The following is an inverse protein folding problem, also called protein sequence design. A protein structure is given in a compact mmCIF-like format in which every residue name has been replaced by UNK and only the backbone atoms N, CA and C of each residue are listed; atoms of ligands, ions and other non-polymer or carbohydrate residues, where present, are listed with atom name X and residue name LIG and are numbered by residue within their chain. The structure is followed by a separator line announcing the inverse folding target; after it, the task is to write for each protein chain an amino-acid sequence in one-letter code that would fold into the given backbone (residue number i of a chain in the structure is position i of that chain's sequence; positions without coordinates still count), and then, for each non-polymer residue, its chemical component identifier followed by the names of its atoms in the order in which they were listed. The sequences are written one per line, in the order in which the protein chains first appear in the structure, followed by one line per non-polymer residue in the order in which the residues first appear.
data_IF_319512852088
#
_entry.id   IF_319512852088
#
_cell.length_a   1.000
_cell.length_b   1.000
_cell.length_c   1.000
_cell.angle_alpha   90.00
_cell.angle_beta   90.00
_cell.angle_gamma   90.00
#
_symmetry.space_group_name_H-M   'P 1'
#
loop_
_entity.id
_entity.type
_entity.pdbx_description
1 polymer ?
#
# COMPACT_ATOMS: atom_id res chain seq x y z
N UNK A 1 28.30 -22.71 -7.01
CA UNK A 1 27.69 -22.91 -5.84
C UNK A 1 26.91 -21.89 -5.51
N UNK A 2 25.87 -21.92 -4.20
CA UNK A 2 25.51 -20.00 -3.66
C UNK A 2 26.04 -20.33 -2.35
N UNK A 3 26.65 -19.39 -1.97
CA UNK A 3 27.05 -18.92 -0.94
C UNK A 3 26.56 -17.87 0.06
N UNK A 4 26.67 -17.75 1.05
CA UNK A 4 26.43 -17.19 2.34
C UNK A 4 26.80 -15.82 2.09
N UNK A 5 26.30 -14.57 1.47
CA UNK A 5 26.94 -13.48 1.43
C UNK A 5 27.36 -12.21 2.89
N UNK A 6 26.26 -12.67 3.90
CA UNK A 6 26.36 -12.24 5.28
C UNK A 6 25.43 -12.56 6.36
N UNK A 7 25.73 -11.80 7.19
CA UNK A 7 24.57 -13.12 8.71
C UNK A 7 23.05 -12.52 8.33
N UNK A 8 22.42 -12.79 9.22
CA UNK A 8 20.57 -13.06 9.53
C UNK A 8 20.46 -11.38 10.10
N UNK A 9 19.59 -10.57 9.65
CA UNK A 9 18.76 -9.69 9.63
C UNK A 9 17.21 -9.82 9.95
N UNK A 10 17.03 -8.94 11.09
CA UNK A 10 15.51 -9.06 11.53
C UNK A 10 15.09 -7.56 11.42
N UNK A 11 14.18 -7.08 11.08
CA UNK A 11 13.33 -6.27 11.06
C UNK A 11 11.96 -6.52 11.44
N UNK A 12 11.93 -6.20 12.36
CA UNK A 12 10.31 -6.15 13.12
C UNK A 12 9.31 -5.16 12.28
N UNK A 13 8.07 -6.11 12.14
CA UNK A 13 7.58 -5.76 11.00
C UNK A 13 6.42 -4.74 11.99
N UNK A 14 5.73 -3.26 11.99
CA UNK A 14 4.56 -2.54 12.56
C UNK A 14 4.00 -2.18 11.40
N UNK A 15 2.68 -2.49 11.81
CA UNK A 15 1.73 -1.63 10.84
C UNK A 15 1.69 -0.52 11.51
N UNK A 16 2.21 0.76 10.34
CA UNK A 16 1.80 1.91 11.45
C UNK A 16 1.16 3.06 9.89
N UNK A 17 0.31 4.17 10.66
CA UNK A 17 -0.14 5.05 9.70
C UNK A 17 0.17 6.22 10.12
N UNK A 18 0.26 7.34 9.63
CA UNK A 18 0.21 8.78 10.03
C UNK A 18 -0.94 9.10 10.34
N UNK A 19 -1.46 9.97 11.28
CA UNK A 19 -2.89 10.64 11.43
C UNK A 19 -2.91 11.55 9.98
N UNK A 20 -1.79 12.39 10.03
CA UNK A 20 -1.46 13.25 8.91
C UNK A 20 -0.50 13.25 8.01
N UNK A 21 -1.01 13.19 6.90
CA UNK A 21 0.32 12.91 5.82
C UNK A 21 0.75 14.27 5.17
N UNK A 22 0.08 15.33 5.72
CA UNK A 22 0.56 16.75 5.39
C UNK A 22 0.64 17.52 6.37
N UNK A 23 1.26 18.81 5.97
CA UNK A 23 0.71 20.09 6.99
C UNK A 23 1.17 21.25 6.17
N UNK A 24 1.20 22.67 6.62
CA UNK A 24 1.76 23.39 5.63
C UNK A 24 3.30 23.17 5.30
N UNK A 25 3.46 23.45 4.26
CA UNK A 25 4.67 23.05 3.42
C UNK A 25 5.56 21.99 3.80
N UNK A 26 4.69 20.89 4.26
CA UNK A 26 5.02 19.55 4.63
C UNK A 26 4.31 18.13 3.88
N UNK A 27 4.98 17.19 3.32
CA UNK A 27 4.34 16.23 2.99
C UNK A 27 5.08 14.97 3.11
N UNK A 28 4.20 13.99 3.40
CA UNK A 28 4.96 12.44 3.91
C UNK A 28 4.55 11.33 2.90
N UNK A 29 5.39 10.95 2.51
CA UNK A 29 5.51 9.48 1.54
C UNK A 29 5.75 8.29 2.01
N UNK A 30 5.65 7.38 1.62
CA UNK A 30 6.27 5.99 1.67
C UNK A 30 5.96 5.60 3.25
N UNK A 31 7.78 5.05 3.60
CA UNK A 31 7.36 4.79 5.59
C UNK A 31 6.94 5.54 6.01
N UNK A 32 7.48 6.90 5.72
CA UNK A 32 7.47 7.96 6.47
C UNK A 32 5.97 8.12 6.97
N UNK A 33 4.87 8.05 5.91
CA UNK A 33 3.43 8.16 6.29
C UNK A 33 2.83 6.90 6.43
N UNK A 34 3.33 5.66 5.83
CA UNK A 34 2.74 4.34 6.36
C UNK A 34 3.66 3.31 5.94
N UNK A 35 3.30 2.24 7.37
CA UNK A 35 4.10 0.93 7.15
C UNK A 35 3.06 -0.19 7.18
N UNK A 36 3.36 -1.05 6.48
CA UNK A 36 2.83 -2.40 6.27
C UNK A 36 3.15 -3.90 6.25
N UNK A 37 2.62 -4.69 6.72
CA UNK A 37 3.13 -6.03 6.44
C UNK A 37 4.31 -6.31 5.30
N UNK A 38 4.97 -7.05 5.27
CA UNK A 38 5.70 -7.09 3.95
C UNK A 38 4.53 -8.27 3.37
N UNK A 39 3.80 -8.79 3.63
CA UNK A 39 2.68 -9.77 3.08
C UNK A 39 2.59 -9.13 1.85
N UNK A 40 3.11 -9.85 0.64
CA UNK A 40 3.16 -8.98 -0.72
C UNK A 40 3.99 -8.23 -1.43
N UNK A 41 4.88 -7.52 -0.53
CA UNK A 41 5.78 -6.65 -1.16
C UNK A 41 5.64 -5.44 -1.49
N UNK A 42 4.66 -4.85 -0.89
CA UNK A 42 3.77 -3.28 -1.18
C UNK A 42 4.63 -2.45 -0.66
N UNK A 43 5.23 -2.34 0.33
CA UNK A 43 5.66 -0.95 0.87
C UNK A 43 6.03 -0.09 -0.16
N UNK A 44 7.12 -0.30 -1.02
CA UNK A 44 8.15 0.12 -1.79
C UNK A 44 6.92 0.66 -3.17
N UNK A 45 5.91 -0.30 -3.42
CA UNK A 45 5.16 0.13 -4.52
C UNK A 45 4.04 1.34 -4.28
N UNK A 46 3.65 1.14 -2.76
CA UNK A 46 2.91 2.08 -2.10
C UNK A 46 3.71 3.47 -2.31
N UNK A 47 5.12 3.29 -1.65
CA UNK A 47 5.90 4.48 -1.28
C UNK A 47 6.11 5.26 -2.84
N UNK A 48 6.13 4.80 -4.63
CA UNK A 48 6.52 4.65 -5.32
C UNK A 48 5.12 5.77 -5.84
N UNK A 49 3.69 5.30 -5.83
CA UNK A 49 2.33 5.80 -6.16
C UNK A 49 2.75 7.22 -5.03
N UNK A 50 2.81 7.19 -3.79
CA UNK A 50 2.73 8.56 -3.10
C UNK A 50 3.03 9.53 -3.69
N UNK A 51 5.10 8.96 -4.28
CA UNK A 51 5.61 10.09 -4.94
C UNK A 51 5.00 10.93 -6.18
N UNK A 52 4.56 9.67 -6.95
CA UNK A 52 3.64 10.13 -8.09
C UNK A 52 2.42 10.93 -7.92
N UNK A 53 1.91 10.66 -6.99
CA UNK A 53 0.13 11.16 -7.02
C UNK A 53 0.86 12.68 -6.21
N UNK A 54 2.04 13.14 -5.34
CA UNK A 54 1.99 14.24 -4.94
C UNK A 54 2.64 15.02 -6.22
N UNK A 55 3.63 14.10 -6.68
CA UNK A 55 4.42 15.02 -7.67
C UNK A 55 2.94 15.37 -8.75
N UNK A 56 2.14 14.79 -9.32
CA UNK A 56 0.83 15.11 -10.11
C UNK A 56 0.73 16.48 -9.74
N UNK A 57 -0.11 16.22 -8.16
CA UNK A 57 -0.81 17.04 -7.52
C UNK A 57 0.11 18.16 -7.51
N UNK A 58 1.14 18.58 -7.37
CA UNK A 58 1.94 20.04 -7.52
C UNK A 58 2.17 20.53 -8.82
N UNK A 59 2.24 19.86 -9.51
CA UNK A 59 2.55 19.83 -11.11
C UNK A 59 1.36 21.03 -11.72
N UNK A 60 0.47 20.26 -11.30
CA UNK A 60 -1.16 20.95 -11.44
C UNK A 60 -1.64 21.79 -10.73
N UNK A 61 -0.62 22.39 -9.44
CA UNK A 61 -0.73 23.09 -8.85
C UNK A 61 -0.33 24.63 -9.25
N UNK A 62 1.37 24.08 -9.77
CA UNK A 62 2.01 24.77 -10.16
C UNK A 62 1.74 25.36 -12.02
N UNK A 63 0.86 24.82 -12.46
CA UNK A 63 0.43 24.97 -13.72
C UNK A 63 -0.77 26.00 -13.64
N UNK A 64 -1.58 26.10 -12.36
CA UNK A 64 -2.50 27.22 -12.05
C UNK A 64 -2.16 28.11 -11.13
N UNK A 65 -0.72 28.36 -10.73
CA UNK A 65 -0.13 29.80 -10.62
C UNK A 65 -0.44 29.44 -8.63
N UNK A 66 -0.62 28.13 -8.34
CA UNK A 66 -1.34 28.20 -6.96
C UNK A 66 0.18 27.96 -6.24
N UNK A 67 0.16 28.28 -5.05
CA UNK A 67 1.38 27.94 -4.18
C UNK A 67 1.52 26.30 -3.93
N UNK A 68 2.22 25.69 -4.37
CA UNK A 68 2.71 24.23 -4.42
C UNK A 68 2.64 24.11 -2.56
N UNK A 69 3.06 24.75 -1.59
CA UNK A 69 3.41 24.90 -0.11
C UNK A 69 1.74 24.67 0.55
N UNK A 70 1.08 25.31 -0.09
CA UNK A 70 -0.36 25.86 0.14
C UNK A 70 -1.03 24.55 0.84
N UNK A 71 -1.66 23.77 2.21
CA UNK A 71 -2.09 23.18 2.88
C UNK A 71 -3.56 22.79 1.56
N UNK A 72 -4.08 23.58 1.11
CA UNK A 72 -4.97 23.10 0.55
C UNK A 72 -4.64 22.30 -1.01
N UNK A 73 -3.73 22.51 -1.26
CA UNK A 73 -3.03 21.68 -2.55
C UNK A 73 -2.53 20.36 -1.97
N UNK A 74 -1.97 20.32 -0.18
CA UNK A 74 -1.40 19.47 -0.30
C UNK A 74 -2.39 18.41 0.79
N UNK A 75 -4.00 18.91 0.60
CA UNK A 75 -4.69 17.82 1.35
C UNK A 75 -5.71 17.35 0.18
N UNK A 76 -5.76 17.83 -0.99
CA UNK A 76 -5.18 17.04 -2.29
C UNK A 76 -4.72 15.79 -2.45
N UNK A 77 -3.62 15.99 -2.04
CA UNK A 77 -2.79 14.56 -2.03
C UNK A 77 -2.94 13.69 -0.82
N UNK A 78 -3.31 14.23 0.20
CA UNK A 78 -3.67 13.68 1.38
C UNK A 78 -4.89 12.53 1.05
N UNK A 79 -6.49 13.10 0.93
CA UNK A 79 -7.21 12.63 0.32
C UNK A 79 -6.96 11.46 -0.51
N UNK A 80 -6.75 11.53 -1.75
CA UNK A 80 -6.32 10.90 -2.49
C UNK A 80 -5.30 9.24 -1.51
N UNK A 81 -4.19 9.69 -1.23
CA UNK A 81 -3.92 8.56 -0.91
C UNK A 81 -3.84 7.86 0.59
N UNK A 82 -4.12 8.60 1.47
CA UNK A 82 -4.37 7.79 2.95
C UNK A 82 -6.03 7.10 2.35
N UNK A 83 -6.80 7.09 2.07
CA UNK A 83 -7.83 6.33 1.33
C UNK A 83 -6.91 4.80 1.10
N UNK A 84 -6.62 5.01 -0.26
CA UNK A 84 -6.05 3.99 -0.78
C UNK A 84 -4.96 3.43 -0.11
N UNK A 85 -4.11 3.92 0.96
CA UNK A 85 -2.92 3.37 1.74
C UNK A 85 -3.46 2.31 2.81
N UNK A 86 -4.86 2.82 3.55
CA UNK A 86 -5.55 2.33 4.56
C UNK A 86 -6.19 1.24 4.40
N UNK A 87 -6.64 1.00 2.74
CA UNK A 87 -7.25 -0.42 1.83
C UNK A 87 -6.61 -0.99 1.90
N UNK A 88 -5.17 -1.00 1.52
CA UNK A 88 -3.83 -1.52 1.37
C UNK A 88 -3.14 -2.51 2.50
N UNK A 89 -3.62 -1.25 3.61
CA UNK A 89 -2.68 -1.64 5.11
C UNK A 89 -3.64 -2.69 6.08
N UNK A 90 -4.78 -2.33 5.37
CA UNK A 90 -6.14 -3.08 6.29
C UNK A 90 -6.29 -4.34 5.49
N UNK A 91 -6.33 -4.66 4.46
CA UNK A 91 -6.49 -6.22 3.49
C UNK A 91 -5.03 -6.80 4.15
N UNK A 92 -3.54 -6.25 4.41
CA UNK A 92 -2.83 -6.84 4.54
C UNK A 92 -2.27 -7.43 6.33
N UNK A 93 -2.71 -6.48 6.66
CA UNK A 93 -2.95 -6.87 8.35
C UNK A 93 -3.90 -7.80 8.16
N UNK A 94 -5.39 -8.14 7.52
CA UNK A 94 -6.32 -8.62 7.29
C UNK A 94 -5.53 -10.04 7.17
N UNK A 95 -4.79 -10.24 6.08
CA UNK A 95 -4.06 -11.46 4.99
C UNK A 95 -3.14 -12.07 6.56
N UNK A 96 -2.57 -11.30 7.25
CA UNK A 96 -1.47 -11.66 8.15
C UNK A 96 -2.27 -12.13 8.96
N UNK A 97 -3.15 -11.76 10.07
CA UNK A 97 -4.16 -12.26 11.10
C UNK A 97 -4.35 -13.85 10.63
N UNK A 98 -5.39 -13.67 9.17
CA UNK A 98 -5.98 -15.08 8.89
C UNK A 98 -5.08 -16.49 8.63
N UNK A 99 -3.95 -16.11 8.22
CA UNK A 99 -2.82 -17.10 7.69
C UNK A 99 -1.96 -17.46 9.40
N UNK A 100 -1.65 -16.38 10.32
CA UNK A 100 -1.08 -16.56 11.04
C UNK A 100 -1.72 -17.12 12.97
N UNK A 101 -3.57 -17.19 12.47
CA UNK A 101 -4.46 -17.35 13.14
C UNK A 101 -4.27 -19.04 13.53
N UNK A 102 -4.56 -19.46 14.98
CA UNK A 102 -5.09 -21.22 14.72
C UNK A 102 -5.84 -22.01 15.38
N UNK A 103 -7.01 -20.66 15.59
CA UNK A 103 -8.17 -20.62 15.41
C UNK A 103 -9.27 -21.68 14.46
N UNK A 104 -9.70 -22.75 14.90
CA UNK A 104 -10.42 -23.94 14.19
C UNK A 104 -10.94 -23.37 13.02
N UNK A 105 -12.26 -22.29 13.08
CA UNK A 105 -12.67 -21.97 12.51
C UNK A 105 -12.32 -21.00 11.38
N UNK A 106 -11.31 -20.26 11.82
CA UNK A 106 -10.94 -19.61 10.77
C UNK A 106 -9.52 -20.31 9.70
N UNK A 107 -8.99 -21.08 10.26
CA UNK A 107 -8.34 -22.38 9.27
C UNK A 107 -8.89 -23.41 8.93
N UNK A 108 -10.37 -23.53 9.08
CA UNK A 108 -11.12 -24.53 8.04
C UNK A 108 -11.59 -23.01 7.18
N UNK A 109 -12.07 -22.04 7.20
CA UNK A 109 -12.59 -20.92 6.28
C UNK A 109 -11.19 -20.57 5.40
N UNK A 110 -10.32 -20.40 6.04
CA UNK A 110 -8.75 -20.50 4.82
C UNK A 110 -8.41 -21.33 4.09
N UNK A 111 -8.74 -22.42 4.75
CA UNK A 111 -8.67 -23.78 3.73
C UNK A 111 -9.32 -23.93 2.74
N UNK A 112 -10.90 -23.79 3.03
CA UNK A 112 -11.47 -23.68 1.60
C UNK A 112 -11.42 -22.38 0.89
N UNK A 113 -11.23 -21.37 1.27
CA UNK A 113 -10.67 -19.91 0.47
C UNK A 113 -9.57 -20.38 -0.89
N UNK A 114 -8.18 -21.04 -0.14
CA UNK A 114 -7.40 -21.67 -0.90
C UNK A 114 -8.11 -22.91 -1.64
N UNK A 115 -8.53 -23.79 -1.87
CA UNK A 115 -8.76 -24.89 -2.67
C UNK A 115 -9.97 -24.43 -3.59
N UNK A 116 -10.54 -23.33 -3.65
CA UNK A 116 -11.52 -22.70 -4.32
C UNK A 116 -10.35 -21.49 -5.40
N UNK A 117 -9.42 -20.78 -4.63
CA UNK A 117 -8.47 -20.19 -5.24
C UNK A 117 -7.92 -20.88 -6.28
N UNK A 118 -7.65 -22.45 -6.16
CA UNK A 118 -6.87 -23.62 -7.15
C UNK A 118 -8.01 -24.19 -7.94
N UNK A 119 -8.96 -24.35 -7.80
CA UNK A 119 -9.88 -24.35 -8.68
C UNK A 119 -10.92 -23.98 -9.72
N UNK A 120 -10.92 -22.60 -9.46
CA UNK A 120 -11.77 -21.54 -9.84
C UNK A 120 -10.71 -20.50 -10.52
N UNK A 121 -10.18 -20.90 -11.72
CA UNK A 121 -9.47 -19.52 -12.53
C UNK A 121 -9.74 -18.00 -11.97
N UNK A 122 -11.04 -17.81 -12.10
CA UNK A 122 -11.97 -16.30 -12.01
C UNK A 122 -11.45 -15.57 -10.63
N UNK A 123 -11.21 -16.59 -9.21
CA UNK A 123 -11.11 -16.37 -8.41
C UNK A 123 -9.80 -15.94 -8.18
N UNK A 124 -8.87 -16.78 -8.37
CA UNK A 124 -7.36 -16.59 -8.46
C UNK A 124 -6.89 -15.42 -9.36
N UNK A 125 -7.57 -14.97 -10.58
CA UNK A 125 -7.35 -13.89 -11.29
C UNK A 125 -7.77 -12.79 -10.46
N UNK A 126 -9.15 -12.61 -9.97
CA UNK A 126 -9.58 -11.45 -9.64
C UNK A 126 -8.74 -11.20 -7.92
N UNK A 127 -8.41 -12.34 -7.46
CA UNK A 127 -7.23 -12.30 -6.38
C UNK A 127 -6.15 -11.28 -6.99
N UNK A 128 -5.24 -11.52 -7.84
CA UNK A 128 -3.80 -11.47 -8.32
C UNK A 128 -4.36 -9.70 -8.66
N UNK A 129 -5.21 -9.58 -9.31
CA UNK A 129 -5.73 -7.96 -9.81
C UNK A 129 -5.75 -7.22 -7.95
N UNK A 130 -6.30 -7.73 -7.25
CA UNK A 130 -6.51 -7.35 -6.09
C UNK A 130 -5.23 -7.04 -5.25
N UNK A 131 -3.91 -7.94 -5.33
CA UNK A 131 -3.33 -8.29 -5.15
C UNK A 131 -2.16 -6.89 -5.38
N UNK A 132 -2.16 -7.03 -7.20
CA UNK A 132 -1.14 -5.96 -7.92
C UNK A 132 -1.95 -4.22 -7.39
N UNK A 133 -3.03 -4.14 -6.27
CA UNK A 133 -3.43 -2.96 -6.12
C UNK A 133 -3.89 -2.12 -8.15
N UNK A 134 -4.63 -2.70 -8.26
CA UNK A 134 -5.67 -2.13 -9.69
C UNK A 134 -6.81 -1.69 -9.94
N UNK A 135 -7.30 -1.87 -8.80
CA UNK A 135 -8.18 -0.74 -8.27
C UNK A 135 -7.74 0.31 -7.36
N UNK A 136 -7.32 1.36 -7.97
CA UNK A 136 -7.64 2.95 -7.71
C UNK A 136 -7.21 3.77 -8.80
N UNK A 137 -7.18 5.18 -8.05
CA UNK A 137 -6.81 5.98 -9.02
C UNK A 137 -4.93 5.93 -9.03
N UNK A 138 -4.82 5.54 -10.23
CA UNK A 138 -2.93 5.52 -10.58
C UNK A 138 -3.21 6.75 -11.10
N UNK A 139 -1.50 7.62 -10.45
CA UNK A 139 -0.81 8.66 -10.60
C UNK A 139 -0.13 8.60 -12.57
N UNK A 140 -0.72 9.38 -13.12
CA UNK A 140 0.00 9.74 -14.74
C UNK A 140 1.21 9.39 -14.69
N UNK A 141 1.99 9.45 -14.03
CA UNK A 141 3.52 9.13 -13.93
C UNK A 141 4.17 7.50 -13.73
N UNK A 142 2.86 7.22 -12.55
CA UNK A 142 2.89 5.21 -12.39
C UNK A 142 2.40 4.84 -13.54
N UNK A 143 1.61 5.11 -14.67
CA UNK A 143 1.22 4.68 -15.62
C UNK A 143 2.10 3.89 -16.75
N UNK A 144 3.13 4.83 -16.40
CA UNK A 144 4.56 4.35 -17.47
C UNK A 144 5.05 3.67 -17.00
#
# INVERSE_FOLDING_TARGET
ELELLGDRFVFPVQLMQSDRYVQSRLALIGDAAHCCHPVGGQGLNLGIRDAAALAQVLKTAHQQGEDIGDIQILLRYESWRKQENLTILGFTDLLDRIFSNTFLPIVVVRRIGLWVMQRVPLVKVFALKLMVGLKGRIPELAQR
#
